data_IF_649227702515
#
_entry.id   IF_649227702515
#
_cell.length_a   1.000
_cell.length_b   1.000
_cell.length_c   1.000
_cell.angle_alpha   90.00
_cell.angle_beta   90.00
_cell.angle_gamma   90.00
#
_symmetry.space_group_name_H-M   'P 1'
#
loop_
_entity.id
_entity.type
_entity.pdbx_description
1 polymer ?
#
# COMPACT_ATOMS: atom_id res chain seq x y z
N UNK A 1 -30.35 13.34 -8.74
CA UNK A 1 -28.82 14.33 -7.62
C UNK A 1 -27.39 13.92 -8.22
N UNK A 2 -26.85 14.58 -9.38
CA UNK A 2 -25.39 14.27 -9.75
C UNK A 2 -24.71 14.61 -8.34
N UNK A 3 -24.07 13.42 -7.83
CA UNK A 3 -22.95 13.48 -7.27
C UNK A 3 -22.26 13.64 -8.01
N UNK A 4 -21.38 14.98 -7.94
CA UNK A 4 -19.61 15.51 -8.71
C UNK A 4 -18.49 14.36 -7.96
N UNK A 5 -17.87 14.10 -8.72
CA UNK A 5 -16.85 13.30 -8.24
C UNK A 5 -16.33 13.72 -6.99
N UNK A 6 -16.35 12.85 -6.00
CA UNK A 6 -16.38 12.97 -4.50
C UNK A 6 -14.59 13.25 -4.15
N UNK A 7 -14.17 14.42 -4.10
CA UNK A 7 -13.06 15.10 -4.05
C UNK A 7 -12.82 15.76 -2.50
N UNK A 8 -11.97 14.76 -2.14
CA UNK A 8 -11.57 15.35 -0.87
C UNK A 8 -10.73 16.37 -1.15
N UNK A 9 -11.28 17.84 -0.53
CA UNK A 9 -10.66 19.02 -0.77
C UNK A 9 -10.05 18.88 0.66
N UNK A 10 -8.94 18.24 0.57
CA UNK A 10 -7.54 17.97 1.73
C UNK A 10 -6.19 18.82 0.86
N UNK A 11 -5.85 19.59 1.89
CA UNK A 11 -4.07 20.16 1.21
C UNK A 11 -3.36 18.82 1.15
N UNK A 12 -3.22 18.20 0.11
CA UNK A 12 -1.93 16.87 0.03
C UNK A 12 -0.52 16.32 0.60
N UNK A 13 -0.62 17.99 1.51
CA UNK A 13 0.48 18.56 1.79
C UNK A 13 1.06 17.74 3.40
N UNK A 14 0.08 16.70 3.70
CA UNK A 14 0.40 16.55 4.72
C UNK A 14 0.64 15.31 5.31
N UNK A 15 0.85 14.60 4.34
CA UNK A 15 1.40 13.04 3.74
C UNK A 15 3.32 12.73 4.79
N UNK A 16 3.23 12.07 5.94
CA UNK A 16 5.37 12.34 6.48
C UNK A 16 5.74 11.79 5.38
N UNK A 17 7.46 12.34 6.09
CA UNK A 17 8.68 11.70 5.08
C UNK A 17 8.83 10.33 5.51
N UNK A 18 8.23 8.78 4.39
CA UNK A 18 8.50 7.96 4.72
C UNK A 18 9.35 7.50 3.68
N UNK A 19 10.66 7.13 4.45
CA UNK A 19 11.95 6.32 2.96
C UNK A 19 12.06 4.85 3.43
N UNK A 20 11.12 4.38 4.60
CA UNK A 20 11.13 2.82 4.75
C UNK A 20 9.88 2.77 5.37
N UNK A 21 9.25 1.26 5.32
CA UNK A 21 8.87 0.97 6.02
C UNK A 21 8.03 -0.35 6.25
N UNK A 22 7.50 -1.14 7.21
CA UNK A 22 7.29 -2.35 7.60
C UNK A 22 5.60 -2.46 7.05
N UNK A 23 5.55 -3.67 6.70
CA UNK A 23 4.21 -4.47 6.48
C UNK A 23 4.15 -5.65 7.13
N UNK A 24 3.15 -5.71 8.61
CA UNK A 24 3.06 -6.67 8.81
C UNK A 24 1.90 -7.20 9.58
N UNK A 25 1.51 -8.07 9.75
CA UNK A 25 0.24 -8.36 10.52
C UNK A 25 0.58 -9.60 12.06
N UNK A 26 1.74 -9.59 11.84
CA UNK A 26 2.28 -10.78 13.19
C UNK A 26 1.37 -9.82 14.42
N UNK A 27 0.68 -11.29 15.50
CA UNK A 27 0.78 -10.41 16.39
C UNK A 27 1.44 -9.90 17.98
N UNK A 28 0.93 -9.30 18.67
CA UNK A 28 2.08 -8.41 19.68
C UNK A 28 2.87 -9.22 19.92
N UNK A 29 2.95 -10.92 20.38
CA UNK A 29 4.11 -11.22 20.68
C UNK A 29 5.07 -11.76 19.81
N UNK A 30 5.04 -11.14 18.75
CA UNK A 30 5.75 -11.66 17.52
C UNK A 30 6.74 -10.02 16.81
N UNK A 31 6.05 -8.91 17.73
CA UNK A 31 6.91 -8.05 17.29
C UNK A 31 7.83 -7.76 18.25
N UNK A 32 9.22 -7.04 17.76
CA UNK A 32 10.29 -6.69 18.05
C UNK A 32 10.69 -5.65 17.97
N UNK A 33 10.29 -4.59 18.92
CA UNK A 33 10.03 -3.22 18.84
C UNK A 33 11.83 -2.56 19.23
N UNK A 34 12.88 -2.93 18.96
CA UNK A 34 14.31 -3.19 19.36
C UNK A 34 14.72 -1.82 18.33
N UNK A 35 14.09 -3.10 16.67
CA UNK A 35 14.61 -2.29 15.60
C UNK A 35 13.00 -2.16 14.54
N UNK A 36 12.21 -2.54 15.36
CA UNK A 36 10.65 -1.90 14.27
C UNK A 36 10.62 -0.83 14.70
N UNK A 37 10.42 -0.22 15.60
CA UNK A 37 10.14 1.66 16.56
C UNK A 37 11.48 2.03 15.20
N UNK A 38 12.70 2.13 14.34
CA UNK A 38 13.11 2.71 13.59
C UNK A 38 12.97 2.75 12.22
N UNK A 39 11.46 2.19 11.79
CA UNK A 39 11.10 2.41 10.62
C UNK A 39 9.87 3.92 10.79
N UNK A 40 10.04 4.32 9.59
CA UNK A 40 9.51 5.74 9.06
C UNK A 40 7.65 5.60 8.96
N UNK A 41 7.51 4.28 8.44
CA UNK A 41 5.83 4.01 8.53
C UNK A 41 6.18 2.25 8.83
N UNK A 42 4.55 1.92 9.75
CA UNK A 42 4.09 0.38 9.81
C UNK A 42 2.62 0.07 9.49
N UNK A 43 2.47 -0.98 8.75
CA UNK A 43 1.36 -1.08 8.27
C UNK A 43 1.17 -2.78 9.52
N UNK A 44 -0.57 -2.32 10.26
CA UNK A 44 -0.75 -3.31 11.34
C UNK A 44 -1.56 -3.88 11.00
N UNK A 45 -2.01 -4.75 11.12
CA UNK A 45 -3.28 -5.49 11.62
C UNK A 45 -3.86 -5.06 12.60
N UNK A 46 -4.91 -4.47 13.13
CA UNK A 46 -5.64 -3.55 14.21
C UNK A 46 -6.16 -4.74 15.24
N UNK A 47 -6.78 -5.82 14.77
CA UNK A 47 -6.97 -6.29 15.37
C UNK A 47 -6.18 -7.68 16.22
N UNK A 48 -4.33 -7.21 15.43
CA UNK A 48 -3.34 -8.48 16.31
C UNK A 48 -2.54 -7.11 17.41
N UNK A 49 -2.76 -6.05 17.10
CA UNK A 49 -1.45 -5.30 17.97
C UNK A 49 -2.28 -4.54 18.79
N UNK A 50 -2.09 -4.78 20.04
CA UNK A 50 -2.66 -3.62 21.43
C UNK A 50 -2.06 -2.38 21.28
N UNK A 51 -2.81 -1.48 21.93
CA UNK A 51 -2.86 -0.07 22.40
C UNK A 51 -1.73 -0.13 22.85
N UNK A 52 -1.28 -0.97 24.42
CA UNK A 52 0.12 -0.57 24.75
C UNK A 52 1.32 -1.06 23.94
N UNK A 53 1.28 -1.81 22.52
CA UNK A 53 2.27 -1.56 21.75
C UNK A 53 2.15 -0.29 20.89
N UNK A 54 1.18 -0.05 20.60
CA UNK A 54 1.04 1.27 19.93
C UNK A 54 1.55 2.53 20.21
N UNK A 55 1.33 2.77 21.63
CA UNK A 55 2.10 3.43 22.52
C UNK A 55 3.49 3.33 22.80
N UNK A 56 3.98 2.09 22.83
CA UNK A 56 5.32 1.42 22.81
C UNK A 56 6.09 1.82 21.75
N UNK A 57 5.76 1.90 20.50
CA UNK A 57 6.22 2.23 19.13
C UNK A 57 6.24 3.94 19.13
N UNK A 58 5.24 4.61 19.63
CA UNK A 58 4.94 6.07 19.65
C UNK A 58 6.19 6.29 20.43
N UNK A 59 6.09 6.18 21.66
CA UNK A 59 7.37 6.55 22.77
C UNK A 59 8.74 6.40 21.93
N UNK A 60 8.78 5.10 20.68
CA UNK A 60 10.46 5.12 21.18
C UNK A 60 10.38 6.13 19.16
N UNK A 61 9.39 6.27 19.08
CA UNK A 61 9.71 7.31 17.58
C UNK A 61 8.56 7.76 17.29
N UNK A 62 8.12 9.15 18.16
CA UNK A 62 7.07 9.84 17.96
C UNK A 62 6.96 10.06 16.34
N UNK A 63 7.01 10.52 15.40
CA UNK A 63 7.25 10.48 14.11
C UNK A 63 6.92 9.14 12.91
N UNK A 64 6.62 8.00 13.88
CA UNK A 64 6.44 6.99 13.27
C UNK A 64 4.95 7.15 12.43
N UNK A 65 5.12 6.81 11.52
CA UNK A 65 3.60 6.39 10.59
C UNK A 65 3.03 5.29 11.02
N UNK A 66 1.93 5.06 11.67
CA UNK A 66 1.14 4.22 11.88
C UNK A 66 -0.22 3.94 10.77
N UNK A 67 -0.16 3.25 9.87
CA UNK A 67 -1.43 2.53 9.26
C UNK A 67 -1.57 1.44 9.68
N UNK A 68 -3.51 1.51 9.88
CA UNK A 68 -4.24 0.04 10.28
C UNK A 68 -4.67 -0.18 9.00
N UNK A 69 -4.24 -1.57 8.71
CA UNK A 69 -5.02 -2.53 7.76
C UNK A 69 -6.45 -2.45 7.93
N UNK A 70 -7.05 -2.11 6.82
CA UNK A 70 -8.43 -2.53 6.88
C UNK A 70 -8.86 -3.57 4.88
N UNK A 71 -9.51 -4.45 4.91
CA UNK A 71 -9.89 -5.12 3.38
C UNK A 71 -11.26 -4.56 3.39
N UNK A 72 -10.89 -3.85 2.44
CA UNK A 72 -12.40 -3.36 1.44
C UNK A 72 -13.13 -4.28 0.53
N UNK A 73 -12.65 -5.30 -0.07
CA UNK A 73 -12.90 -6.48 -0.74
C UNK A 73 -13.79 -7.65 -0.49
N UNK A 74 -12.82 -7.94 0.61
CA UNK A 74 -13.52 -8.84 1.24
C UNK A 74 -13.44 -8.65 3.06
N UNK A 75 -14.19 -10.00 3.53
CA UNK A 75 -14.33 -9.92 4.55
C UNK A 75 -13.95 -11.43 5.49
N UNK A 76 -12.63 -11.66 6.35
CA UNK A 76 -12.20 -13.08 7.16
C UNK A 76 -12.86 -13.84 7.89
N UNK A 77 -13.96 -13.18 8.45
CA UNK A 77 -15.36 -13.66 8.83
C UNK A 77 -16.36 -13.02 8.48
N UNK A 78 -17.12 -14.24 8.11
CA UNK A 78 -18.66 -13.86 7.47
C UNK A 78 -19.74 -13.00 8.69
N UNK A 79 -19.81 -12.00 8.52
CA UNK A 79 -20.31 -10.93 9.09
C UNK A 79 -21.90 -11.38 9.01
N UNK A 80 -22.36 -11.11 10.13
CA UNK A 80 -24.06 -11.91 10.42
C UNK A 80 -24.85 -10.55 10.85
N UNK A 81 -26.17 -10.15 10.85
CA UNK A 81 -26.83 -9.43 11.44
C UNK A 81 -27.23 -10.52 12.95
N UNK A 82 -27.96 -9.60 14.13
CA UNK A 82 -28.63 -10.28 14.94
C UNK A 82 -29.07 -11.56 15.39
N UNK A 83 -30.16 -11.78 13.89
CA UNK A 83 -30.37 -13.40 13.59
C UNK A 83 -29.84 -14.41 13.33
N UNK A 84 -28.27 -13.92 13.14
CA UNK A 84 -27.47 -15.17 12.76
C UNK A 84 -26.90 -15.06 11.28
N UNK A 85 -28.41 -14.49 10.34
CA UNK A 85 -28.00 -14.13 8.89
C UNK A 85 -27.18 -13.41 8.49
N UNK A 86 -26.06 -14.05 7.02
CA UNK A 86 -25.16 -13.26 6.42
C UNK A 86 -25.64 -11.90 6.22
N UNK A 87 -25.03 -10.95 6.12
CA UNK A 87 -25.47 -9.29 6.09
C UNK A 87 -25.42 -9.45 4.18
N UNK A 88 -26.30 -8.57 3.91
CA UNK A 88 -26.65 -8.64 2.46
C UNK A 88 -25.21 -7.57 1.95
N UNK A 89 -24.26 -7.83 2.00
CA UNK A 89 -22.48 -6.91 1.67
C UNK A 89 -22.14 -8.02 0.21
N UNK A 90 -22.11 -9.69 0.69
CA UNK A 90 -21.42 -10.24 -0.05
C UNK A 90 -22.14 -10.77 -1.85
N UNK A 91 -20.98 -11.13 -2.33
CA UNK A 91 -21.82 -11.84 -3.89
C UNK A 91 -22.06 -13.12 -3.25
N UNK A 92 -23.43 -13.76 -3.84
CA UNK A 92 -23.82 -14.63 -3.13
C UNK A 92 -23.80 -15.74 -4.73
N UNK A 93 -23.37 -17.27 -4.71
CA UNK A 93 -23.37 -18.14 -5.98
C UNK A 93 -24.78 -19.01 -5.61
N UNK A 94 -24.63 -18.80 -7.01
CA UNK A 94 -25.99 -20.21 -7.49
C UNK A 94 -26.73 -20.87 -6.23
N UNK A 95 -26.20 -20.84 -4.96
CA UNK A 95 -26.93 -21.78 -3.61
C UNK A 95 -27.26 -20.84 -2.48
N UNK A 96 -27.38 -19.54 -3.37
CA UNK A 96 -27.52 -18.54 -2.32
C UNK A 96 -26.48 -17.82 -1.32
N UNK A 97 -25.27 -18.20 -1.47
CA UNK A 97 -24.32 -18.62 -0.14
C UNK A 97 -23.59 -17.29 -0.74
N UNK A 98 -22.88 -16.92 -0.06
CA UNK A 98 -21.71 -16.07 0.03
C UNK A 98 -20.70 -17.16 -0.26
N UNK A 99 -19.84 -16.50 -1.38
CA UNK A 99 -18.71 -16.47 -2.69
C UNK A 99 -17.62 -16.56 -1.49
N UNK A 100 -16.92 -17.35 -1.32
CA UNK A 100 -15.29 -18.05 -0.39
C UNK A 100 -14.49 -17.54 -1.25
N UNK A 101 -13.40 -17.34 -1.20
CA UNK A 101 -12.19 -16.93 -1.34
C UNK A 101 -11.28 -18.52 -0.67
N UNK A 102 -10.91 -19.69 -1.61
CA UNK A 102 -10.34 -20.48 -0.57
C UNK A 102 -8.84 -19.98 -0.87
N UNK A 103 -8.38 -19.50 -1.21
CA UNK A 103 -6.55 -18.95 -1.12
C UNK A 103 -6.77 -18.21 0.21
N UNK A 104 -7.48 -17.56 0.66
CA UNK A 104 -7.46 -16.65 2.01
C UNK A 104 -8.55 -17.42 3.77
N UNK A 105 -9.35 -18.28 2.98
CA UNK A 105 -10.25 -18.33 3.77
C UNK A 105 -11.63 -17.50 3.86
N UNK A 106 -11.51 -16.57 3.25
CA UNK A 106 -12.64 -15.19 3.13
C UNK A 106 -13.96 -15.40 2.20
N UNK A 107 -14.41 -14.33 2.53
CA UNK A 107 -15.95 -14.01 1.64
C UNK A 107 -15.70 -12.85 0.92
N UNK A 108 -15.95 -12.62 -0.43
CA UNK A 108 -16.08 -11.94 -1.20
C UNK A 108 -17.14 -10.68 -1.12
N UNK A 109 -16.83 -9.54 -1.12
CA UNK A 109 -18.16 -8.65 -0.53
C UNK A 109 -18.32 -8.00 -2.03
N UNK A 110 -19.61 -7.89 -2.38
CA UNK A 110 -20.11 -6.94 -3.35
C UNK A 110 -20.18 -5.35 -3.24
N UNK A 111 -19.20 -5.14 -3.51
CA UNK A 111 -18.71 -3.48 -3.50
C UNK A 111 -20.12 -2.60 -3.81
N UNK A 112 -20.93 -3.07 -4.94
CA UNK A 112 -22.37 -2.41 -5.01
C UNK A 112 -23.36 -2.20 -4.38
N UNK A 113 -23.15 -2.83 -3.20
CA UNK A 113 -24.23 -2.94 -1.69
C UNK A 113 -24.21 -1.41 -1.60
N UNK A 114 -25.60 -1.35 -1.00
CA UNK A 114 -25.62 -0.40 -0.86
C UNK A 114 -25.27 -0.33 0.63
N UNK A 115 -25.10 -1.43 1.52
CA UNK A 115 -25.10 -1.16 3.01
C UNK A 115 -23.75 -1.42 2.92
N UNK A 116 -22.92 -1.86 2.18
CA UNK A 116 -21.13 -1.86 2.12
C UNK A 116 -21.37 -0.58 2.22
N UNK A 117 -21.42 -0.05 0.90
CA UNK A 117 -21.11 1.76 0.21
C UNK A 117 -21.33 2.47 1.83
N UNK A 118 -22.21 2.15 2.53
CA UNK A 118 -22.65 3.09 3.65
C UNK A 118 -21.77 2.88 4.79
N UNK A 119 -21.05 1.52 5.13
CA UNK A 119 -19.99 1.26 5.95
C UNK A 119 -18.97 1.98 5.42
N UNK A 120 -18.34 2.46 4.13
CA UNK A 120 -17.33 3.13 3.67
C UNK A 120 -17.56 4.66 3.62
N UNK A 121 -18.61 4.93 3.63
CA UNK A 121 -19.07 6.20 4.26
C UNK A 121 -18.98 6.66 5.23
N UNK A 122 -19.72 5.81 5.99
CA UNK A 122 -19.26 6.29 7.37
C UNK A 122 -17.94 6.46 7.77
N UNK A 123 -16.97 5.21 7.39
CA UNK A 123 -15.73 5.54 7.93
C UNK A 123 -14.75 6.42 7.52
N UNK A 124 -14.88 7.22 6.22
CA UNK A 124 -14.80 8.22 6.36
C UNK A 124 -15.12 9.40 7.02
N UNK A 125 -16.53 9.49 6.78
CA UNK A 125 -17.47 10.48 7.68
C UNK A 125 -16.68 10.58 9.38
N UNK A 126 -16.37 9.20 9.95
CA UNK A 126 -15.97 9.49 11.45
C UNK A 126 -14.16 9.72 11.28
N UNK A 127 -13.40 9.45 10.25
CA UNK A 127 -12.04 9.39 10.18
C UNK A 127 -11.53 10.28 9.36
N UNK A 128 -12.34 11.68 9.25
CA UNK A 128 -12.27 12.71 7.99
C UNK A 128 -11.01 13.57 7.71
N UNK A 129 -9.88 12.79 8.99
CA UNK A 129 -8.51 13.52 8.76
C UNK A 129 -7.18 12.38 8.74
N UNK A 130 -7.98 10.95 8.18
CA UNK A 130 -7.21 10.10 8.12
C UNK A 130 -6.71 9.93 6.92
N UNK A 131 -5.28 9.95 6.64
CA UNK A 131 -5.56 9.40 5.00
C UNK A 131 -4.87 8.01 4.66
N UNK A 132 -5.48 7.93 3.51
CA UNK A 132 -6.14 6.84 2.92
C UNK A 132 -4.99 6.54 1.48
N UNK A 133 -4.36 4.94 2.34
CA UNK A 133 -3.47 3.97 1.43
C UNK A 133 -4.34 2.89 0.33
N UNK A 134 -4.48 3.17 -1.00
CA UNK A 134 -4.92 1.97 -1.51
C UNK A 134 -4.12 0.73 -1.79
N UNK A 135 -4.54 -0.17 -1.39
CA UNK A 135 -3.68 -1.57 -2.07
C UNK A 135 -4.45 -1.97 -3.56
N UNK A 136 -3.05 -1.58 -4.54
CA UNK A 136 -3.65 -1.82 -5.64
C UNK A 136 -4.32 -1.34 -6.48
N UNK A 137 -5.76 -1.57 -6.85
CA UNK A 137 -6.83 -0.50 -7.48
C UNK A 137 -6.12 0.15 -9.02
N UNK A 138 -5.24 -0.63 -9.47
CA UNK A 138 -4.75 0.21 -10.40
C UNK A 138 -5.70 0.84 -11.52
N UNK A 139 -6.89 -0.11 -12.26
CA UNK A 139 -7.48 0.23 -13.05
C UNK A 139 -8.39 1.31 -12.54
N UNK A 140 -8.47 2.01 -11.57
CA UNK A 140 -9.12 3.11 -11.12
C UNK A 140 -8.37 4.77 -11.14
N UNK A 141 -7.16 4.34 -11.49
CA UNK A 141 -6.31 5.34 -11.90
C UNK A 141 -6.29 5.70 -13.73
N UNK A 142 -7.24 5.94 -14.16
CA UNK A 142 -7.29 5.98 -15.77
C UNK A 142 -8.08 7.53 -16.31
N UNK A 143 -8.44 8.50 -15.46
CA UNK A 143 -8.79 9.26 -15.36
C UNK A 143 -10.04 9.19 -15.40
N UNK A 144 -11.21 10.86 -15.60
CA UNK A 144 -12.43 10.14 -16.29
C UNK A 144 -13.38 9.90 -14.41
N UNK A 145 -14.51 10.09 -14.68
CA UNK A 145 -15.57 9.67 -13.52
C UNK A 145 -15.07 8.89 -12.72
N UNK A 146 -14.50 7.99 -12.64
CA UNK A 146 -14.35 6.84 -11.68
C UNK A 146 -13.16 6.54 -11.80
N UNK A 147 -12.07 7.72 -12.11
CA UNK A 147 -10.58 8.00 -11.53
C UNK A 147 -10.83 8.60 -9.55
N UNK A 148 -9.97 7.66 -9.12
CA UNK A 148 -9.71 7.80 -7.20
C UNK A 148 -8.44 8.76 -7.03
N UNK A 149 -7.76 8.77 -8.09
CA UNK A 149 -6.13 9.59 -7.55
C UNK A 149 -6.79 10.71 -6.68
N UNK A 150 -7.56 11.39 -6.99
CA UNK A 150 -7.52 12.69 -5.84
C UNK A 150 -8.24 12.22 -4.78
N UNK A 151 -8.47 11.19 -4.41
CA UNK A 151 -9.56 10.38 -3.43
C UNK A 151 -8.50 9.74 -2.24
N UNK A 152 -7.37 9.15 -2.83
CA UNK A 152 -6.21 8.73 -2.11
C UNK A 152 -4.95 9.42 -2.03
N UNK A 153 -4.48 9.32 -0.42
CA UNK A 153 -3.01 9.90 -0.26
C UNK A 153 -1.81 9.24 -0.42
N UNK A 154 -2.08 7.70 -0.82
CA UNK A 154 -1.23 6.94 -1.43
C UNK A 154 -1.71 5.32 -2.01
N UNK A 155 -0.27 5.04 -2.88
CA UNK A 155 -0.80 3.31 -3.09
C UNK A 155 -0.09 2.57 -2.77
N UNK A 156 -0.27 1.36 -2.00
CA UNK A 156 0.25 0.22 -1.96
C UNK A 156 0.67 -0.80 -3.36
N UNK A 157 1.60 -0.97 -3.61
CA UNK A 157 1.85 -1.96 -5.19
C UNK A 157 2.48 -3.13 -4.55
N UNK A 158 1.92 -4.13 -4.61
CA UNK A 158 2.19 -5.35 -3.82
C UNK A 158 1.81 -6.24 -5.10
N UNK A 159 2.79 -7.49 -5.57
CA UNK A 159 4.58 -7.17 -5.53
C UNK A 159 4.70 -6.31 -6.72
N UNK A 160 5.71 -5.69 -6.41
CA UNK A 160 6.52 -5.07 -7.87
C UNK A 160 7.65 -5.70 -8.08
N UNK A 161 8.29 -6.15 -7.55
CA UNK A 161 9.67 -6.88 -8.31
C UNK A 161 9.55 -8.68 -7.78
N UNK A 162 9.05 -9.20 -6.46
CA UNK A 162 9.47 -10.29 -6.27
C UNK A 162 8.23 -10.68 -5.94
N UNK A 163 7.58 -11.90 -5.80
CA UNK A 163 6.22 -12.84 -5.61
C UNK A 163 6.98 -13.79 -5.01
N UNK A 164 5.57 -14.48 -4.20
CA UNK A 164 5.74 -15.55 -3.33
C UNK A 164 5.00 -16.61 -4.17
N UNK A 165 4.96 -16.31 -5.01
CA UNK A 165 4.01 -17.58 -5.82
C UNK A 165 4.75 -18.46 -7.11
N UNK A 166 4.73 -19.10 -7.49
CA UNK A 166 4.48 -20.69 -6.68
C UNK A 166 5.46 -20.37 -5.23
N UNK A 167 6.78 -19.93 -5.65
CA UNK A 167 7.96 -20.08 -4.51
C UNK A 167 8.57 -18.57 -4.22
N UNK A 168 9.06 -17.74 -3.94
CA UNK A 168 9.79 -16.46 -3.62
C UNK A 168 11.08 -16.67 -4.50
N UNK A 169 10.92 -16.09 -5.97
CA UNK A 169 11.06 -15.31 -6.97
C UNK A 169 11.04 -13.89 -7.70
N UNK A 170 11.93 -13.36 -8.52
CA UNK A 170 11.90 -12.19 -8.95
C UNK A 170 10.62 -12.47 -10.35
N UNK A 171 10.33 -11.37 -10.63
CA UNK A 171 9.63 -11.24 -12.03
C UNK A 171 10.67 -10.55 -12.85
N UNK A 172 11.03 -12.12 -14.15
CA UNK A 172 12.00 -11.89 -14.80
C UNK A 172 12.47 -10.33 -15.64
N UNK A 173 13.00 -9.97 -15.84
CA UNK A 173 12.98 -9.03 -16.91
C UNK A 173 12.41 -9.69 -18.58
N UNK A 174 11.63 -8.97 -18.75
CA UNK A 174 11.01 -8.75 -20.11
C UNK A 174 10.03 -9.84 -20.23
N UNK A 175 9.92 -10.52 -18.92
CA UNK A 175 8.19 -11.26 -18.79
C UNK A 175 7.16 -11.05 -18.41
N UNK A 176 5.90 -11.29 -18.80
CA UNK A 176 4.63 -10.39 -18.53
C UNK A 176 4.25 -9.99 -17.77
N UNK A 177 4.48 -10.40 -16.14
CA UNK A 177 4.52 -9.61 -15.08
C UNK A 177 5.31 -8.90 -14.68
N UNK A 178 6.68 -8.61 -15.49
CA UNK A 178 7.39 -7.19 -14.96
C UNK A 178 7.39 -6.70 -16.28
N UNK A 179 6.89 -6.62 -17.24
CA UNK A 179 6.14 -5.46 -18.63
C UNK A 179 4.92 -4.99 -17.57
N UNK A 180 4.31 -6.12 -16.74
CA UNK A 180 3.18 -5.29 -16.79
C UNK A 180 3.41 -3.98 -15.06
N UNK A 181 4.18 -4.87 -14.38
CA UNK A 181 4.61 -3.56 -13.57
C UNK A 181 5.22 -2.64 -13.57
N UNK A 182 6.19 -2.91 -14.79
CA UNK A 182 7.05 -1.34 -15.10
C UNK A 182 5.71 -0.56 -15.79
N UNK A 183 4.97 -1.02 -16.97
CA UNK A 183 3.75 -0.55 -17.29
C UNK A 183 2.73 0.29 -16.58
N UNK A 184 2.57 -0.35 -15.37
CA UNK A 184 1.85 -0.10 -14.25
C UNK A 184 2.26 1.45 -12.98
N UNK A 185 3.63 1.41 -13.42
CA UNK A 185 4.74 1.81 -12.66
C UNK A 185 4.99 3.39 -13.39
N UNK A 186 4.80 3.35 -14.81
CA UNK A 186 4.74 4.45 -15.90
C UNK A 186 4.00 5.19 -15.41
N UNK A 187 2.81 4.80 -15.59
CA UNK A 187 1.64 4.71 -15.01
C UNK A 187 1.02 6.13 -13.94
N UNK A 188 1.69 5.61 -13.20
CA UNK A 188 1.39 5.80 -11.62
C UNK A 188 2.45 7.28 -11.13
N UNK A 189 3.55 7.27 -12.16
CA UNK A 189 4.73 8.13 -12.05
C UNK A 189 3.96 9.39 -12.87
N UNK A 190 3.28 9.38 -14.30
CA UNK A 190 2.59 9.98 -15.44
C UNK A 190 1.62 10.75 -13.97
N UNK A 191 0.84 10.05 -13.43
CA UNK A 191 -0.09 11.12 -12.40
C UNK A 191 0.42 11.49 -11.82
N UNK A 192 1.43 10.78 -10.67
CA UNK A 192 2.43 11.70 -9.67
C UNK A 192 2.94 13.52 -10.20
N UNK A 193 3.22 13.02 -11.27
CA UNK A 193 4.25 14.67 -11.69
C UNK A 193 3.82 15.09 -12.91
N UNK A 194 4.18 16.13 -12.93
CA UNK A 194 3.93 17.19 -14.00
C UNK A 194 4.98 16.68 -15.35
N UNK A 195 4.42 16.86 -16.54
CA UNK A 195 5.37 16.52 -17.90
C UNK A 195 5.29 17.32 -18.56
N UNK A 196 6.47 17.79 -19.63
CA UNK A 196 6.80 18.34 -20.51
C UNK A 196 5.73 18.15 -21.75
N UNK A 197 5.68 18.80 -22.67
CA UNK A 197 4.47 18.51 -23.94
C UNK A 197 5.59 17.46 -24.94
N UNK A 198 7.24 17.20 -24.47
CA UNK A 198 7.35 15.81 -25.27
C UNK A 198 7.51 14.94 -24.21
N UNK A 199 6.22 14.73 -23.19
CA UNK A 199 6.60 13.70 -22.26
C UNK A 199 7.65 13.49 -20.87
N UNK A 200 8.76 14.34 -21.21
CA UNK A 200 9.57 14.28 -20.06
C UNK A 200 9.29 14.57 -19.29
N UNK A 201 9.77 14.25 -17.63
CA UNK A 201 8.94 14.64 -16.73
C UNK A 201 10.00 16.07 -15.94
N UNK A 202 8.67 17.21 -15.80
CA UNK A 202 9.28 18.28 -15.54
C UNK A 202 10.06 18.42 -14.59
N UNK A 203 11.09 19.12 -14.26
CA UNK A 203 11.94 19.29 -12.80
C UNK A 203 11.85 20.97 -12.17
N UNK A 204 12.19 20.96 -11.21
CA UNK A 204 12.39 22.32 -10.28
C UNK A 204 13.70 22.73 -10.43
N UNK A 205 13.79 23.98 -10.23
CA UNK A 205 15.76 24.35 -9.97
C UNK A 205 16.61 23.18 -8.99
N UNK A 206 16.09 23.15 -7.86
CA UNK A 206 17.00 21.64 -7.34
C UNK A 206 16.75 20.34 -8.03
N UNK A 207 16.60 20.28 -9.43
CA UNK A 207 16.37 18.65 -9.90
C UNK A 207 15.32 18.29 -10.05
N UNK A 208 14.08 18.82 -9.14
CA UNK A 208 12.98 17.46 -8.40
C UNK A 208 12.19 17.40 -9.04
N UNK A 209 11.21 16.08 -9.96
CA UNK A 209 10.14 16.31 -10.68
C UNK A 209 8.96 17.01 -9.38
N UNK A 210 8.22 18.05 -10.17
CA UNK A 210 7.32 18.80 -9.88
C UNK A 210 6.07 18.15 -9.61
N UNK A 211 5.48 18.38 -8.26
CA UNK A 211 4.43 16.94 -8.03
C UNK A 211 3.31 17.82 -8.93
N UNK A 212 2.09 16.64 -9.46
CA UNK A 212 0.95 17.20 -10.10
C UNK A 212 0.19 17.67 -9.32
N UNK A 213 -1.48 18.32 -9.90
CA UNK A 213 -2.09 18.72 -8.63
C UNK A 213 -2.20 17.71 -7.87
N UNK A 214 -2.39 16.46 -7.83
CA UNK A 214 -3.12 15.68 -7.39
C UNK A 214 -2.16 14.11 -6.74
N UNK A 215 -0.80 14.38 -6.65
CA UNK A 215 0.32 13.75 -5.91
C UNK A 215 -0.37 12.57 -5.12
N UNK A 216 0.44 11.58 -4.88
CA UNK A 216 0.11 10.35 -3.87
C UNK A 216 1.63 9.73 -3.78
N UNK A 217 1.66 9.30 -2.60
CA UNK A 217 2.91 7.95 -2.31
C UNK A 217 3.30 6.82 -2.78
N UNK A 218 3.98 6.06 -3.41
CA UNK A 218 4.09 4.66 -3.90
C UNK A 218 4.99 3.92 -2.78
N UNK A 219 4.13 2.82 -2.44
CA UNK A 219 4.85 1.72 -1.23
C UNK A 219 4.71 1.21 -2.40
N UNK A 220 6.20 0.07 -2.08
CA UNK A 220 6.24 -1.27 -2.94
C UNK A 220 6.63 -2.46 -2.61
N UNK A 221 5.92 -3.47 -1.79
CA UNK A 221 5.83 -4.34 -1.28
C UNK A 221 6.16 -5.50 -1.66
N UNK A 222 7.31 -6.29 -1.51
CA UNK A 222 7.74 -7.55 -2.62
C UNK A 222 7.95 -8.25 -1.16
N UNK A 223 7.97 -9.78 -1.81
CA UNK A 223 8.59 -11.13 -0.96
C UNK A 223 9.73 -12.00 -1.23
N UNK A 224 10.13 -11.47 -0.14
CA UNK A 224 11.50 -12.44 -0.14
C UNK A 224 11.80 -13.15 1.39
N UNK A 225 12.21 -14.55 1.10
CA UNK A 225 12.92 -14.91 2.56
C UNK A 225 14.11 -14.42 2.73
N UNK A 226 14.69 -14.53 4.37
CA UNK A 226 15.64 -13.75 5.21
C UNK A 226 16.93 -13.60 4.47
N UNK A 227 17.14 -15.04 3.80
CA UNK A 227 18.25 -15.84 3.17
C UNK A 227 18.91 -14.95 1.64
N UNK A 228 17.55 -14.70 1.75
CA UNK A 228 17.57 -13.79 -0.40
C UNK A 228 18.19 -12.93 -0.59
N UNK A 229 19.13 -12.26 0.46
CA UNK A 229 19.68 -10.99 0.24
C UNK A 229 19.81 -10.48 -1.29
N UNK A 230 20.62 -11.25 -2.63
CA UNK A 230 20.12 -10.45 -3.78
C UNK A 230 18.71 -10.26 -4.64
N UNK A 231 17.81 -11.08 -3.92
CA UNK A 231 16.39 -10.89 -4.52
C UNK A 231 15.89 -9.36 -3.76
N UNK A 232 16.21 -9.48 -2.46
CA UNK A 232 15.58 -8.20 -1.23
C UNK A 232 16.63 -7.17 -2.11
N UNK A 233 17.44 -7.26 -2.56
CA UNK A 233 18.82 -5.63 -3.04
C UNK A 233 18.26 -5.28 -4.36
N UNK A 234 17.75 -6.36 -5.25
CA UNK A 234 17.13 -6.01 -6.51
C UNK A 234 15.38 -5.51 -6.18
N UNK A 235 14.72 -5.50 -4.96
CA UNK A 235 13.54 -5.50 -4.81
C UNK A 235 14.00 -3.62 -4.75
N UNK A 236 14.72 -3.74 -3.59
CA UNK A 236 15.20 -2.03 -3.00
C UNK A 236 15.59 -1.16 -4.10
N UNK A 237 16.42 -1.51 -5.00
CA UNK A 237 16.94 -0.51 -6.26
C UNK A 237 16.16 -0.45 -7.29
N UNK A 238 15.38 -1.64 -7.63
CA UNK A 238 14.10 -1.11 -8.85
C UNK A 238 13.24 -0.05 -8.24
N UNK A 239 12.63 -0.69 -6.65
CA UNK A 239 11.40 0.57 -6.45
C UNK A 239 12.10 1.91 -6.18
N UNK A 240 13.34 2.48 -5.64
CA UNK A 240 14.01 3.44 -5.84
C UNK A 240 14.03 3.87 -6.91
N UNK A 241 14.45 3.28 -8.22
CA UNK A 241 14.41 3.71 -9.21
C UNK A 241 13.29 4.58 -9.84
N UNK A 242 12.20 3.89 -9.12
CA UNK A 242 10.58 4.38 -9.89
C UNK A 242 10.23 5.60 -8.62
N UNK A 243 11.21 5.48 -7.61
CA UNK A 243 10.58 6.78 -6.23
C UNK A 243 9.57 6.29 -5.60
N UNK A 244 9.66 4.72 -6.04
CA UNK A 244 8.91 4.06 -4.25
C UNK A 244 9.27 3.54 -2.99
N UNK A 245 8.80 3.91 -2.28
CA UNK A 245 9.27 3.43 -0.82
C UNK A 245 9.09 1.88 -0.70
N UNK A 246 10.06 0.96 -0.67
CA UNK A 246 10.33 -0.18 -0.42
C UNK A 246 10.21 -0.93 1.09
N UNK A 247 9.03 -2.48 0.93
CA UNK A 247 9.06 -3.02 2.15
C UNK A 247 9.16 -4.16 1.83
N UNK A 248 10.03 -5.40 2.58
CA UNK A 248 10.01 -6.58 2.29
C UNK A 248 9.14 -7.78 2.88
N UNK A 249 8.61 -8.53 3.06
CA UNK A 249 7.93 -9.26 4.11
C UNK A 249 7.82 -10.93 3.33
N UNK A 250 7.35 -11.99 4.12
CA UNK A 250 7.45 -13.08 3.97
C UNK A 250 6.16 -13.46 3.46
N UNK A 251 5.49 -14.62 2.83
CA UNK A 251 4.00 -15.11 2.11
C UNK A 251 2.80 -14.46 2.86
N UNK A 252 3.09 -14.92 4.61
CA UNK A 252 2.25 -14.90 5.37
C UNK A 252 1.84 -13.20 6.53
N UNK A 253 2.95 -12.93 6.42
CA UNK A 253 3.10 -11.52 6.55
C UNK A 253 2.73 -11.44 8.34
N UNK A 254 2.13 -12.88 8.54
CA UNK A 254 2.09 -12.61 10.55
C UNK A 254 2.99 -13.34 11.34
N UNK A 255 3.82 -14.23 10.27
CA UNK A 255 5.24 -14.34 10.72
C UNK A 255 5.99 -13.44 12.05
N UNK A 256 6.82 -13.91 12.41
CA UNK A 256 7.91 -13.08 13.15
C UNK A 256 8.62 -11.85 12.05
N UNK A 257 8.50 -10.81 11.56
CA UNK A 257 8.97 -9.91 10.75
C UNK A 257 10.71 -9.92 10.83
N UNK A 258 11.12 -9.52 9.99
CA UNK A 258 12.69 -9.37 10.05
C UNK A 258 12.93 -7.81 9.52
N UNK A 259 14.23 -7.10 9.99
CA UNK A 259 14.46 -6.02 9.77
C UNK A 259 15.14 -5.83 8.45
N UNK A 260 14.90 -6.31 7.78
CA UNK A 260 14.79 -6.28 5.79
C UNK A 260 16.26 -5.08 5.46
N UNK A 261 15.79 -3.70 6.35
CA UNK A 261 16.80 -2.58 6.04
C UNK A 261 17.86 -2.90 6.60
N UNK A 262 18.85 -3.98 7.37
CA UNK A 262 19.68 -4.47 7.75
C UNK A 262 20.02 -5.15 7.05
N UNK A 263 19.55 -5.90 6.41
CA UNK A 263 20.43 -7.47 5.27
C UNK A 263 20.03 -6.69 3.82
N UNK A 264 19.96 -5.43 3.84
CA UNK A 264 20.05 -4.64 2.39
C UNK A 264 21.25 -3.30 2.63
N UNK A 265 21.93 -3.20 1.56
CA UNK A 265 22.41 -1.82 1.51
C UNK A 265 22.00 -1.01 0.42
N UNK A 266 21.32 -0.50 0.30
CA UNK A 266 20.53 0.40 -0.81
C UNK A 266 21.84 1.15 -1.18
N UNK A 267 21.94 1.55 -2.45
CA UNK A 267 22.87 1.79 -3.48
C UNK A 267 22.92 3.23 -2.99
N UNK A 268 21.60 3.73 -2.50
CA UNK A 268 21.40 5.07 -2.85
C UNK A 268 21.29 5.36 -1.06
N UNK A 269 22.01 6.15 -0.15
CA UNK A 269 22.28 5.79 1.49
C UNK A 269 20.30 6.32 1.38
N UNK A 270 20.17 6.12 2.60
CA UNK A 270 18.63 6.08 3.01
C UNK A 270 18.59 7.62 3.44
N UNK A 271 17.90 8.64 2.41
CA UNK A 271 18.14 10.07 2.76
C UNK A 271 19.02 10.62 1.88
N UNK A 272 19.60 10.00 1.27
CA UNK A 272 20.40 11.05 -0.18
C UNK A 272 19.48 10.83 -1.55
N UNK A 273 19.37 11.79 -2.01
CA UNK A 273 18.49 11.70 -3.65
C UNK A 273 18.10 11.09 -4.25
N UNK A 274 17.23 9.90 -3.54
CA UNK A 274 16.15 9.34 -4.25
C UNK A 274 15.17 9.40 -2.90
N UNK A 275 15.31 10.25 -2.42
CA UNK A 275 14.28 10.98 -1.92
C UNK A 275 13.65 11.98 -3.11
N UNK A 276 11.97 12.54 -2.59
CA UNK A 276 11.43 13.23 -4.06
C UNK A 276 12.26 14.00 -4.71
N UNK A 277 13.72 13.45 -5.01
CA UNK A 277 14.51 14.10 -4.38
C UNK A 277 15.81 14.19 -5.23
N UNK A 278 15.77 13.42 -6.39
CA UNK A 278 16.75 13.56 -7.41
C UNK A 278 16.87 12.29 -8.54
N UNK A 279 15.69 11.86 -9.15
CA UNK A 279 15.67 11.05 -10.37
C UNK A 279 15.70 11.86 -11.34
N UNK A 280 17.23 12.02 -12.23
CA UNK A 280 17.64 11.98 -13.73
C UNK A 280 17.37 10.88 -14.13
N UNK A 281 16.64 10.87 -15.29
CA UNK A 281 16.62 10.03 -16.62
C UNK A 281 17.27 10.07 -17.38
#
# INVERSE_FOLDING_TARGET
MENGPLSRNRSKLGWPAIRNYLCTYAPDRSLDLSWMSAYDAMILEPEAVSLETLEAIRKRNPDAFLIGYLSVGETHTLRRDPGGHPLDIYFTGEDGKPVQNPSWGSCYVDAGKPLWHQLVLEIDAVFPDKLLLMNRGFHLLQGGQSDVSASIDGILFESYTATWYPDYHLYPPGENDYNWTEAVSDRLNAIRWRHNPDGTVMTGDDGQPLPSSTPFNVLAHDYAAPSQLETMQQCVDRAYARAFVPSLGTKDLTEAPYDWRSLVAPKVAWGSALDLKNVYW
#
